data_IF_774116401400
#
_entry.id   IF_774116401400
#
_cell.length_a   1.000
_cell.length_b   1.000
_cell.length_c   1.000
_cell.angle_alpha   90.00
_cell.angle_beta   90.00
_cell.angle_gamma   90.00
#
_symmetry.space_group_name_H-M   'P 1'
#
loop_
_entity.id
_entity.type
_entity.pdbx_description
1 polymer ?
#
# COMPACT_ATOMS: atom_id res chain seq x y z
N UNK A 1 4.24 19.54 10.96
CA UNK A 1 3.81 18.39 11.91
C UNK A 1 2.06 18.64 11.72
N UNK A 2 1.15 19.64 11.99
CA UNK A 2 -0.23 19.20 11.75
C UNK A 2 -0.76 19.75 10.66
N UNK A 3 -0.12 19.92 9.32
CA UNK A 3 -0.16 19.81 7.81
C UNK A 3 0.07 18.34 7.33
N UNK A 4 1.39 17.91 7.93
CA UNK A 4 1.32 16.38 7.14
C UNK A 4 0.74 14.99 8.61
N UNK A 5 0.60 15.42 8.81
CA UNK A 5 -0.73 14.94 9.97
C UNK A 5 -2.34 14.60 8.87
N UNK A 6 -2.41 15.62 8.67
CA UNK A 6 -3.79 15.86 8.26
C UNK A 6 -3.63 15.04 6.47
N UNK A 7 -2.86 15.19 5.86
CA UNK A 7 -2.06 14.75 4.97
C UNK A 7 -2.15 13.31 5.14
N UNK A 8 -1.86 12.65 6.02
CA UNK A 8 -1.38 11.15 6.48
C UNK A 8 -2.90 10.46 6.33
N UNK A 9 -3.34 10.67 6.70
CA UNK A 9 -5.43 10.37 6.66
C UNK A 9 -5.76 10.32 5.56
N UNK A 10 -5.39 10.64 4.22
CA UNK A 10 -5.68 10.83 2.79
C UNK A 10 -5.13 9.74 2.42
N UNK A 11 -3.85 9.26 2.53
CA UNK A 11 -2.83 8.85 2.31
C UNK A 11 -2.83 7.16 2.44
N UNK A 12 -3.16 6.35 1.62
CA UNK A 12 -2.52 4.76 2.04
C UNK A 12 -1.12 4.71 2.96
N UNK A 13 -1.51 3.90 4.38
CA UNK A 13 -0.24 4.12 5.36
C UNK A 13 0.73 3.07 4.96
N UNK A 14 1.41 1.94 3.83
CA UNK A 14 2.00 1.86 3.25
C UNK A 14 2.96 2.83 2.23
N UNK A 15 2.32 3.63 1.94
CA UNK A 15 2.83 4.58 1.07
C UNK A 15 3.75 5.71 1.94
N UNK A 16 3.47 5.57 2.99
CA UNK A 16 4.04 6.42 3.86
C UNK A 16 5.40 5.58 5.10
N UNK A 17 4.41 4.59 5.73
CA UNK A 17 5.47 3.68 5.70
C UNK A 17 6.73 3.27 5.01
N UNK A 18 6.51 2.99 3.74
CA UNK A 18 7.01 2.60 3.02
C UNK A 18 8.46 3.83 2.61
N UNK A 19 7.93 5.06 2.74
CA UNK A 19 9.15 6.63 2.59
C UNK A 19 9.99 6.59 4.04
N UNK A 20 8.98 6.07 5.24
CA UNK A 20 10.11 6.39 6.91
C UNK A 20 11.35 5.08 6.58
N UNK A 21 10.52 4.05 6.28
CA UNK A 21 11.51 2.98 6.06
C UNK A 21 12.81 3.28 5.13
N UNK A 22 12.34 3.49 3.86
CA UNK A 22 13.68 3.86 2.73
C UNK A 22 14.23 4.89 3.05
N UNK A 23 14.10 5.81 4.26
CA UNK A 23 15.10 6.41 4.64
C UNK A 23 15.83 6.09 5.61
N UNK A 24 15.20 5.29 6.51
CA UNK A 24 16.55 4.61 7.55
C UNK A 24 17.01 4.02 7.19
N UNK A 25 16.39 3.15 6.11
CA UNK A 25 17.83 2.27 5.35
C UNK A 25 18.92 2.82 4.65
N UNK A 26 18.62 4.00 4.26
CA UNK A 26 19.20 4.58 3.48
C UNK A 26 20.67 5.57 4.06
N UNK A 27 19.97 6.00 5.53
CA UNK A 27 21.03 6.39 6.85
C UNK A 27 21.93 5.42 7.45
N UNK A 28 21.07 4.31 7.69
CA UNK A 28 21.96 3.19 7.92
C UNK A 28 22.45 2.80 7.14
N UNK A 29 22.25 2.56 5.72
CA UNK A 29 23.66 2.22 4.67
C UNK A 29 24.72 3.19 4.69
N UNK A 30 24.39 4.40 5.39
CA UNK A 30 25.48 5.36 5.48
C UNK A 30 25.41 6.77 4.38
N UNK A 31 23.82 6.44 3.67
CA UNK A 31 23.60 7.63 2.98
C UNK A 31 22.35 8.61 3.26
N UNK A 32 23.50 9.32 4.24
CA UNK A 32 22.61 10.62 5.14
C UNK A 32 22.62 11.83 3.84
N UNK A 33 21.77 12.36 4.42
CA UNK A 33 21.39 14.02 3.35
C UNK A 33 22.88 14.39 3.44
N UNK A 34 23.60 14.76 3.67
CA UNK A 34 24.71 15.01 3.77
C UNK A 34 25.97 14.68 2.82
N UNK A 35 25.70 13.22 2.88
CA UNK A 35 26.55 12.48 1.92
C UNK A 35 26.22 12.89 0.17
N UNK A 36 27.44 13.21 -0.34
CA UNK A 36 27.07 13.32 -1.74
C UNK A 36 27.58 11.78 -2.15
N UNK A 37 26.28 11.99 -3.17
CA UNK A 37 26.63 10.42 -4.15
C UNK A 37 24.97 10.55 -5.67
N UNK A 38 25.82 10.16 -6.88
CA UNK A 38 24.97 10.45 -7.80
C UNK A 38 23.43 9.67 -7.33
N UNK A 39 22.36 10.71 -7.16
CA UNK A 39 21.01 10.30 -6.41
C UNK A 39 20.34 10.09 -8.05
N UNK A 40 21.32 10.55 -9.42
CA UNK A 40 20.59 10.15 -10.28
C UNK A 40 20.53 8.33 -10.94
N UNK A 41 21.70 8.10 -10.14
CA UNK A 41 21.29 6.26 -10.17
C UNK A 41 21.07 5.84 -9.16
N UNK A 42 20.47 5.87 -8.82
CA UNK A 42 19.59 5.45 -7.77
C UNK A 42 18.25 4.72 -7.79
N UNK A 43 18.12 4.04 -7.85
CA UNK A 43 16.29 3.26 -8.32
C UNK A 43 15.57 2.78 -6.63
N UNK A 44 13.99 2.86 -7.18
CA UNK A 44 13.75 2.46 -6.03
C UNK A 44 12.86 1.55 -6.81
N UNK A 45 12.45 0.29 -6.28
CA UNK A 45 11.67 -1.00 -7.05
C UNK A 45 11.30 -1.38 -5.60
N UNK A 46 10.06 -1.31 -4.97
CA UNK A 46 8.96 -1.98 -4.40
C UNK A 46 7.62 -2.71 -4.68
N UNK A 47 7.90 -3.76 -4.28
CA UNK A 47 7.09 -5.03 -3.62
C UNK A 47 5.22 -4.21 -3.07
N UNK A 48 4.58 -4.13 -3.94
CA UNK A 48 3.27 -4.02 -3.48
C UNK A 48 2.33 -3.85 -4.31
N UNK A 49 1.70 -4.73 -3.11
CA UNK A 49 0.34 -5.14 -3.69
C UNK A 49 -1.34 -4.42 -3.75
N UNK A 50 -1.32 -3.74 -4.18
CA UNK A 50 -2.15 -2.56 -4.18
C UNK A 50 -2.37 -1.73 -3.22
N UNK A 51 -3.35 -0.80 -3.01
CA UNK A 51 -3.59 0.17 -1.88
C UNK A 51 -4.81 0.20 -1.32
N UNK A 52 -5.33 -1.40 -0.66
CA UNK A 52 -6.15 -1.52 -0.27
C UNK A 52 -6.91 -0.59 1.43
N UNK A 53 -6.10 -0.53 1.94
CA UNK A 53 -6.21 0.17 2.98
C UNK A 53 -7.45 1.55 2.59
N UNK A 54 -7.23 2.12 1.76
CA UNK A 54 -7.89 3.30 1.15
C UNK A 54 -8.54 2.97 -0.11
N UNK A 55 -8.81 2.24 -0.51
CA UNK A 55 -9.45 1.56 -1.81
C UNK A 55 -11.10 1.34 -1.44
N UNK A 56 -11.46 0.39 -0.35
CA UNK A 56 -11.92 -0.25 0.28
C UNK A 56 -13.32 0.71 0.83
N UNK A 57 -12.85 2.02 1.77
CA UNK A 57 -13.29 2.86 2.20
C UNK A 57 -13.81 3.74 1.33
N UNK A 58 -12.92 4.36 0.20
CA UNK A 58 -13.39 5.21 -0.39
C UNK A 58 -14.53 4.66 -1.69
N UNK A 59 -13.98 3.27 -1.98
CA UNK A 59 -14.97 2.48 -2.93
C UNK A 59 -16.39 2.27 -2.45
N UNK A 60 -16.64 2.24 -1.22
CA UNK A 60 -17.71 2.07 -0.82
C UNK A 60 -19.10 2.82 -1.39
N UNK A 61 -18.75 4.13 -1.80
CA UNK A 61 -19.96 4.62 -2.37
C UNK A 61 -20.44 4.48 -3.69
N UNK A 62 -19.77 3.41 -4.41
CA UNK A 62 -20.11 2.47 -5.15
C UNK A 62 -21.45 1.78 -5.04
N UNK A 63 -21.78 1.04 -3.66
CA UNK A 63 -22.68 0.74 -2.98
C UNK A 63 -23.88 1.28 -3.27
N UNK A 64 -24.13 2.75 -3.35
CA UNK A 64 -25.14 3.51 -2.86
C UNK A 64 -26.60 2.95 -4.07
N UNK A 65 -26.23 2.58 -4.97
CA UNK A 65 -27.49 1.72 -6.00
C UNK A 65 -27.90 0.71 -5.28
N UNK A 66 -26.87 -0.01 -4.69
CA UNK A 66 -27.10 -1.32 -4.06
C UNK A 66 -28.09 -1.01 -2.26
N UNK A 67 -27.37 0.11 -1.82
CA UNK A 67 -28.33 0.56 -0.87
C UNK A 67 -29.47 1.16 -1.16
N UNK A 68 -29.85 1.84 -2.05
CA UNK A 68 -31.08 2.29 -2.51
C UNK A 68 -32.55 1.33 -2.67
N UNK A 69 -31.58 0.07 -3.44
CA UNK A 69 -32.88 -0.71 -3.78
C UNK A 69 -33.07 -1.90 -2.20
N UNK A 70 -32.12 -2.27 -1.31
CA UNK A 70 -32.05 -2.84 -0.55
C UNK A 70 -33.49 -2.12 0.81
N UNK A 71 -32.91 -0.93 0.54
CA UNK A 71 -34.24 -0.08 1.25
C UNK A 71 -35.60 0.26 0.67
N UNK A 72 -35.60 0.44 -0.25
CA UNK A 72 -36.66 -0.14 -0.79
C UNK A 72 -37.62 -0.96 -1.05
N UNK A 73 -36.64 -1.87 -0.90
CA UNK A 73 -37.58 -3.59 -0.39
C UNK A 73 -37.73 -3.81 0.61
N UNK A 74 -37.34 -3.40 1.78
CA UNK A 74 -37.78 -3.09 2.94
C UNK A 74 -38.54 -1.76 3.65
N UNK A 75 -39.15 -1.44 1.82
CA UNK A 75 -40.22 -0.36 2.51
C UNK A 75 -39.36 0.87 3.08
N UNK A 76 -38.44 1.40 3.17
CA UNK A 76 -37.72 2.78 2.82
C UNK A 76 -37.33 3.81 2.17
N UNK A 77 -38.13 4.45 1.25
CA UNK A 77 -38.12 5.25 -0.16
C UNK A 77 -38.19 6.49 0.59
N UNK A 78 -37.84 7.44 -0.37
CA UNK A 78 -38.14 8.67 -0.19
C UNK A 78 -36.62 9.38 0.27
N UNK A 79 -37.18 10.45 0.97
CA UNK A 79 -35.85 11.12 1.69
C UNK A 79 -35.39 10.39 3.21
N UNK A 80 -36.28 9.58 3.31
CA UNK A 80 -35.71 8.80 4.82
C UNK A 80 -34.82 7.98 4.27
N UNK A 81 -34.69 7.20 3.11
CA UNK A 81 -33.97 6.13 2.03
C UNK A 81 -32.68 7.07 2.02
N UNK A 82 -32.50 8.33 1.57
CA UNK A 82 -31.78 9.12 0.91
C UNK A 82 -30.93 9.78 2.40
N UNK A 83 -31.65 10.21 3.21
CA UNK A 83 -31.09 10.51 4.58
C UNK A 83 -29.90 8.99 5.31
N UNK A 84 -30.40 8.05 4.88
CA UNK A 84 -29.59 6.69 5.55
C UNK A 84 -28.39 6.77 4.70
N UNK A 85 -28.28 6.88 3.49
CA UNK A 85 -27.38 6.27 2.16
C UNK A 85 -26.33 7.60 2.71
N UNK A 86 -26.95 8.82 2.53
CA UNK A 86 -26.15 10.10 3.61
C UNK A 86 -25.06 9.67 4.44
N UNK A 87 -26.10 9.45 5.50
CA UNK A 87 -24.97 8.71 6.57
C UNK A 87 -24.92 7.73 6.70
N UNK A 88 -24.57 6.62 6.26
CA UNK A 88 -23.71 5.74 5.52
C UNK A 88 -22.26 6.09 5.09
N UNK A 89 -22.75 7.15 3.60
CA UNK A 89 -21.66 7.46 3.07
C UNK A 89 -20.86 8.23 3.94
N UNK A 90 -21.33 9.18 5.13
CA UNK A 90 -20.80 9.88 5.77
C UNK A 90 -19.75 9.26 6.67
N UNK A 91 -19.89 8.19 7.07
CA UNK A 91 -19.02 7.51 7.82
C UNK A 91 -17.89 7.08 7.40
N UNK A 92 -17.58 6.87 5.64
CA UNK A 92 -16.53 6.84 5.10
C UNK A 92 -15.28 8.13 4.79
N UNK A 93 -14.73 7.90 4.78
CA UNK A 93 -13.38 8.81 4.38
C UNK A 93 -13.89 9.74 3.42
N UNK A 94 -14.19 11.36 3.39
CA UNK A 94 -14.28 12.08 2.05
C UNK A 94 -13.01 12.02 1.21
N UNK A 95 -13.97 12.00 0.08
CA UNK A 95 -12.98 12.27 -1.17
C UNK A 95 -11.97 13.97 -1.18
N UNK A 96 -11.32 13.85 -1.44
CA UNK A 96 -9.70 14.87 -1.51
C UNK A 96 -8.95 14.72 -2.68
N UNK A 97 -8.35 15.36 -3.02
CA UNK A 97 -7.24 15.75 -3.83
C UNK A 97 -6.43 14.53 -3.84
N UNK A 98 -6.07 14.39 -2.74
CA UNK A 98 -4.97 13.37 -2.59
C UNK A 98 -5.66 12.01 -2.29
N UNK A 99 -6.60 11.78 -3.03
CA UNK A 99 -7.15 10.50 -2.29
C UNK A 99 -6.60 9.77 -3.45
N UNK A 100 -6.90 9.91 -4.79
CA UNK A 100 -6.21 9.52 -6.20
C UNK A 100 -5.11 8.80 -6.12
N UNK A 101 -3.81 9.82 -5.57
CA UNK A 101 -2.42 9.55 -5.39
C UNK A 101 -2.46 8.48 -4.82
N UNK A 102 -3.43 8.67 -3.33
CA UNK A 102 -3.04 7.31 -2.34
C UNK A 102 -3.63 5.96 -2.65
N UNK A 103 -4.57 6.30 -3.97
CA UNK A 103 -5.03 4.67 -4.46
C UNK A 103 -4.01 3.76 -5.51
N UNK A 104 -3.10 4.51 -5.64
CA UNK A 104 -2.29 4.13 -6.81
C UNK A 104 -0.88 3.47 -5.83
N UNK A 105 -0.77 2.56 -6.08
CA UNK A 105 0.63 1.53 -5.66
C UNK A 105 1.70 2.12 -6.24
N UNK A 106 2.13 2.88 -7.58
CA UNK A 106 2.99 2.85 -8.02
C UNK A 106 3.27 4.42 -7.06
N UNK A 107 2.54 5.62 -6.80
CA UNK A 107 2.67 6.14 -5.99
C UNK A 107 3.59 6.33 -5.13
N UNK A 108 3.98 5.45 -3.97
CA UNK A 108 4.50 4.67 -2.75
C UNK A 108 6.25 4.80 -3.15
N UNK A 109 6.71 4.28 -4.86
CA UNK A 109 7.90 4.61 -5.40
C UNK A 109 8.05 5.85 -5.48
N UNK A 110 6.98 6.42 -6.30
CA UNK A 110 7.73 7.73 -6.56
C UNK A 110 7.69 9.01 -5.60
N UNK A 111 6.76 8.85 -4.76
CA UNK A 111 7.11 9.63 -3.41
C UNK A 111 8.22 9.62 -2.83
N UNK A 112 8.96 7.96 -2.69
CA UNK A 112 9.99 8.11 -2.13
C UNK A 112 11.51 8.72 -2.82
N UNK A 113 11.05 8.18 -3.89
CA UNK A 113 12.19 8.76 -5.28
C UNK A 113 11.87 10.72 -5.17
N UNK A 114 10.76 11.06 -5.01
CA UNK A 114 10.63 12.48 -5.05
C UNK A 114 11.23 13.32 -3.82
N UNK A 115 10.98 12.65 -2.68
CA UNK A 115 11.38 13.47 -1.47
C UNK A 115 12.75 13.11 -1.03
N UNK A 116 13.26 11.95 -1.41
CA UNK A 116 15.24 11.83 -1.49
C UNK A 116 15.78 11.80 -2.17
N UNK A 117 14.98 12.73 -3.67
CA UNK A 117 15.61 13.36 -4.88
C UNK A 117 16.63 12.25 -5.87
N UNK A 118 15.86 11.19 -5.60
CA UNK A 118 16.22 9.51 -6.51
C UNK A 118 15.84 10.01 -7.89
N UNK A 119 17.01 9.92 -8.79
CA UNK A 119 16.45 10.41 -10.49
C UNK A 119 16.60 9.24 -10.76
N UNK A 120 16.70 7.58 -10.29
CA UNK A 120 17.06 6.21 -11.57
C UNK A 120 15.50 6.26 -11.38
N UNK A 121 15.37 4.42 -11.98
CA UNK A 121 14.44 4.15 -12.22
C UNK A 121 13.21 3.88 -10.85
N UNK A 122 11.83 4.49 -11.18
CA UNK A 122 10.77 3.84 -9.93
C UNK A 122 9.57 3.53 -10.04
N UNK A 123 9.20 2.30 -9.60
CA UNK A 123 8.46 1.29 -10.10
C UNK A 123 8.09 0.95 -9.05
N UNK A 124 7.23 -0.11 -8.55
CA UNK A 124 6.62 -0.94 -8.34
C UNK A 124 5.89 -2.21 -8.71
N UNK A 125 6.08 -3.20 -7.89
CA UNK A 125 5.80 -5.15 -8.89
C UNK A 125 4.72 -5.56 -7.97
N UNK A 126 4.01 -6.19 -8.55
CA UNK A 126 2.80 -6.76 -8.15
C UNK A 126 2.81 -8.27 -8.59
N UNK A 127 3.18 -9.15 -7.59
CA UNK A 127 3.35 -10.85 -7.51
C UNK A 127 2.69 -10.87 -6.43
N UNK A 128 1.71 -10.93 -6.11
CA UNK A 128 0.87 -11.06 -4.53
C UNK A 128 2.21 -11.49 -3.80
N UNK A 129 2.06 -12.58 -2.69
CA UNK A 129 2.81 -12.74 -1.77
C UNK A 129 4.58 -12.96 -2.18
N UNK A 130 4.82 -13.24 -3.62
CA UNK A 130 6.13 -13.09 -4.12
C UNK A 130 6.72 -11.52 -4.62
N UNK A 131 5.70 -10.58 -4.11
CA UNK A 131 6.18 -8.89 -4.87
C UNK A 131 7.29 -8.44 -4.45
N UNK A 132 7.78 -9.12 -3.16
CA UNK A 132 9.25 -8.56 -2.30
C UNK A 132 10.25 -9.03 -3.21
N UNK A 133 10.12 -10.50 -3.07
CA UNK A 133 11.40 -10.95 -4.03
C UNK A 133 11.29 -10.95 -5.54
N UNK A 134 10.47 -10.34 -6.36
CA UNK A 134 10.29 -9.66 -7.55
C UNK A 134 10.90 -8.38 -8.14
N UNK A 135 10.70 -7.73 -6.59
CA UNK A 135 10.80 -6.13 -6.63
C UNK A 135 12.65 -6.33 -6.15
N UNK A 136 12.92 -7.17 -5.61
CA UNK A 136 14.54 -7.61 -4.98
C UNK A 136 15.08 -8.28 -5.94
N UNK A 137 15.09 -9.06 -7.29
CA UNK A 137 15.40 -9.64 -8.43
C UNK A 137 15.29 -8.84 -9.52
N UNK A 138 14.41 -7.73 -9.82
CA UNK A 138 14.55 -6.51 -10.81
C UNK A 138 15.24 -5.86 -9.86
N UNK A 139 15.79 -5.74 -8.91
CA UNK A 139 17.08 -4.09 -8.40
C UNK A 139 18.04 -5.06 -8.75
N UNK A 140 18.34 -6.70 -8.85
CA UNK A 140 19.62 -7.35 -8.82
C UNK A 140 19.94 -6.80 -10.45
N UNK A 141 18.75 -6.98 -11.81
CA UNK A 141 19.58 -6.63 -12.95
C UNK A 141 19.29 -5.00 -13.24
N UNK A 142 18.96 -4.24 -12.21
CA UNK A 142 18.99 -2.85 -12.49
C UNK A 142 20.76 -2.65 -12.25
N UNK A 143 20.98 -3.10 -11.26
CA UNK A 143 22.43 -3.02 -10.91
C UNK A 143 23.13 -3.81 -11.83
N UNK A 144 23.15 -5.26 -12.28
CA UNK A 144 24.11 -6.08 -12.96
C UNK A 144 23.86 -5.16 -14.55
N UNK A 145 22.96 -4.76 -14.74
CA UNK A 145 22.67 -4.18 -16.06
C UNK A 145 23.93 -2.48 -16.47
N UNK A 146 24.31 -2.16 -15.36
CA UNK A 146 24.42 -0.72 -14.80
C UNK A 146 23.60 0.45 -14.96
N UNK A 147 22.25 0.35 -15.12
CA UNK A 147 21.47 1.44 -15.41
C UNK A 147 21.15 2.07 -13.97
N UNK A 148 21.88 1.39 -13.11
CA UNK A 148 21.80 1.90 -11.21
C UNK A 148 23.33 1.46 -10.59
N UNK A 149 23.07 2.57 -9.52
CA UNK A 149 24.43 2.15 -8.94
C UNK A 149 24.11 1.46 -7.49
N UNK A 150 22.95 2.09 -7.23
CA UNK A 150 22.38 1.49 -6.01
C UNK A 150 20.52 1.23 -6.17
N UNK A 151 19.79 0.52 -5.39
CA UNK A 151 18.50 0.24 -5.77
C UNK A 151 17.68 -0.09 -4.24
N UNK A 152 17.25 1.37 -3.64
CA UNK A 152 16.39 0.63 -2.90
C UNK A 152 15.04 0.19 -3.00
N UNK A 153 14.86 -1.36 -2.46
CA UNK A 153 14.03 -2.36 -2.78
C UNK A 153 13.45 -3.12 -1.69
N UNK A 154 13.00 -3.66 -1.58
CA UNK A 154 11.77 -4.32 -0.53
C UNK A 154 10.49 -4.81 -1.03
N UNK A 155 9.72 -4.73 0.34
CA UNK A 155 7.89 -4.87 0.00
C UNK A 155 7.99 -4.47 1.01
N UNK A 156 6.14 -3.36 1.24
CA UNK A 156 5.46 -2.95 2.01
C UNK A 156 4.08 -3.46 1.93
N UNK A 157 3.56 -3.67 2.95
CA UNK A 157 1.90 -4.16 3.06
C UNK A 157 1.50 -3.54 4.86
N UNK A 158 0.38 -2.90 4.86
CA UNK A 158 -0.21 -2.03 5.52
C UNK A 158 -1.67 -2.85 5.83
N UNK A 159 -1.81 -3.53 4.83
CA UNK A 159 -3.53 -4.31 4.92
C UNK A 159 -3.90 -5.26 6.03
N UNK A 160 -3.28 -5.37 7.22
CA UNK A 160 -3.83 -6.13 7.78
C UNK A 160 -5.33 -6.34 9.01
N UNK A 161 -6.06 -6.34 8.81
CA UNK A 161 -7.93 -6.17 9.03
C UNK A 161 -8.56 -7.55 8.73
N UNK A 162 -9.43 -6.91 9.40
CA UNK A 162 -10.32 -8.49 9.20
C UNK A 162 -10.97 -9.23 7.68
N UNK A 163 -11.02 -8.75 6.83
CA UNK A 163 -11.25 -8.63 5.28
C UNK A 163 -9.95 -9.58 4.98
N UNK A 164 -8.43 -9.13 4.79
CA UNK A 164 -7.55 -10.18 5.25
C UNK A 164 -7.69 -11.40 5.45
N UNK A 165 -7.93 -11.59 6.96
CA UNK A 165 -8.09 -12.33 7.73
C UNK A 165 -9.35 -13.90 7.45
N UNK A 166 -10.54 -12.98 6.99
CA UNK A 166 -11.20 -13.79 6.05
C UNK A 166 -10.98 -14.54 4.53
N UNK A 167 -10.02 -13.78 4.03
CA UNK A 167 -9.77 -13.99 3.04
C UNK A 167 -9.06 -15.37 2.53
N UNK A 168 -7.76 -15.05 3.55
CA UNK A 168 -6.69 -16.35 4.14
C UNK A 168 -7.43 -17.38 4.39
N UNK A 169 -8.31 -16.69 5.97
CA UNK A 169 -9.31 -18.46 6.63
C UNK A 169 -10.02 -19.32 5.46
N UNK A 170 -10.72 -18.42 4.60
CA UNK A 170 -11.40 -18.78 3.60
C UNK A 170 -10.69 -19.90 2.23
N UNK A 171 -8.60 -19.35 1.96
CA UNK A 171 -8.47 -19.69 1.29
C UNK A 171 -7.36 -21.08 1.43
N UNK A 172 -7.38 -21.43 2.80
CA UNK A 172 -6.69 -22.57 3.51
C UNK A 172 -5.73 -21.81 3.80
N UNK A 173 -4.99 -20.48 3.75
CA UNK A 173 -3.63 -20.03 4.13
C UNK A 173 -3.00 -19.92 5.28
N UNK A 174 -3.51 -19.73 6.69
CA UNK A 174 -3.39 -19.36 8.03
C UNK A 174 -3.24 -21.34 8.55
N UNK A 175 -2.00 -20.77 9.59
CA UNK A 175 -1.20 -21.94 10.05
C UNK A 175 -2.16 -22.07 11.26
N UNK A 176 -2.87 -23.85 11.17
CA UNK A 176 -2.98 -23.93 12.20
C UNK A 176 -2.85 -23.40 13.65
N UNK A 177 -1.43 -24.17 13.70
CA UNK A 177 -0.46 -23.72 14.57
C UNK A 177 -0.14 -22.53 15.11
N UNK A 178 -0.43 -21.55 14.46
CA UNK A 178 -0.65 -19.67 14.63
C UNK A 178 0.72 -19.58 14.82
N UNK A 179 1.89 -20.65 14.50
CA UNK A 179 3.53 -20.10 14.04
C UNK A 179 3.55 -19.68 12.57
N UNK A 180 4.96 -19.30 12.02
CA UNK A 180 4.99 -18.60 10.83
C UNK A 180 6.62 -19.27 10.90
N UNK A 181 6.70 -20.11 10.00
CA UNK A 181 7.89 -21.05 10.17
C UNK A 181 8.38 -20.80 8.51
N UNK A 182 8.75 -19.61 7.87
CA UNK A 182 9.12 -19.24 6.79
C UNK A 182 10.69 -20.23 6.16
N UNK A 183 10.61 -20.51 4.93
CA UNK A 183 11.39 -21.49 4.45
C UNK A 183 11.82 -23.16 5.61
N UNK A 184 11.15 -23.39 6.35
CA UNK A 184 11.01 -24.81 7.22
C UNK A 184 10.05 -25.74 6.50
N UNK A 185 10.64 -27.00 6.53
CA UNK A 185 9.84 -28.39 5.82
C UNK A 185 8.48 -28.58 6.76
N UNK A 186 8.37 -27.79 7.87
CA UNK A 186 7.13 -27.77 8.79
C UNK A 186 6.37 -26.41 8.66
N UNK A 187 6.42 -25.79 7.86
CA UNK A 187 6.27 -24.47 7.50
C UNK A 187 4.66 -24.47 7.60
N UNK A 188 3.59 -24.70 8.12
CA UNK A 188 2.19 -24.93 7.78
C UNK A 188 0.71 -23.77 7.53
N UNK A 189 1.48 -22.88 7.31
CA UNK A 189 0.80 -21.40 7.01
C UNK A 189 1.21 -20.07 7.33
N UNK A 190 0.69 -18.47 7.40
CA UNK A 190 1.27 -17.42 8.10
C UNK A 190 0.00 -17.04 9.17
N UNK A 191 0.63 -16.28 9.43
CA UNK A 191 -0.40 -15.60 11.13
C UNK A 191 -0.83 -14.52 10.82
#
# INVERSE_FOLDING_TARGET
LRGEIALALFLDPAQLLGLVVAQQALRDAGYCPEKQYDRKRVSVILGVTGSLETVIPLGARLGHPVWRKALREAGIEGERAEMVIKRIGDSYVEWQENSFPGLLGNVGAGRIANRLDLGGTNCVVDAACGSSLSAAHMAGLELVSGRADMVVTGGVDCFNDIFMYMCFSKTPALSPTGDCKPFDGAGDGTI
#
